data_IF_332964081115
#
_entry.id   IF_332964081115
#
_cell.length_a   1.000
_cell.length_b   1.000
_cell.length_c   1.000
_cell.angle_alpha   90.00
_cell.angle_beta   90.00
_cell.angle_gamma   90.00
#
_symmetry.space_group_name_H-M   'P 1'
#
loop_
_entity.id
_entity.type
_entity.pdbx_description
1 polymer ?
#
# COMPACT_ATOMS: atom_id res chain seq x y z
N UNK A 1 0.81 -26.71 0.79
CA UNK A 1 1.52 -25.71 0.19
C UNK A 1 1.30 -25.31 -1.03
N UNK A 2 1.49 -26.11 -2.14
CA UNK A 2 1.93 -26.20 -3.78
C UNK A 2 0.83 -24.88 -4.52
N UNK A 3 -0.37 -25.51 -4.25
CA UNK A 3 -1.76 -25.06 -4.14
C UNK A 3 -1.70 -23.10 -4.29
N UNK A 4 -1.90 -23.24 -3.11
CA UNK A 4 -1.33 -21.66 -2.89
C UNK A 4 -0.33 -20.86 -4.08
N UNK A 5 0.76 -20.83 -4.04
CA UNK A 5 1.71 -20.56 -4.92
C UNK A 5 1.17 -20.39 -6.26
N UNK A 6 0.68 -21.48 -6.42
CA UNK A 6 -0.06 -21.98 -7.99
C UNK A 6 -1.05 -20.40 -8.31
N UNK A 7 -1.78 -20.31 -7.05
CA UNK A 7 -3.00 -19.35 -7.35
C UNK A 7 -2.50 -17.79 -7.54
N UNK A 8 -1.70 -17.41 -6.72
CA UNK A 8 -1.08 -16.39 -6.70
C UNK A 8 -0.33 -16.00 -8.15
N UNK A 9 0.22 -16.84 -8.54
CA UNK A 9 1.01 -16.92 -10.05
C UNK A 9 0.10 -16.99 -11.26
N UNK A 10 -0.93 -17.80 -11.08
CA UNK A 10 -2.53 -17.25 -11.71
C UNK A 10 -2.81 -15.89 -11.75
N UNK A 11 -3.25 -15.58 -10.37
CA UNK A 11 -3.55 -13.99 -10.70
C UNK A 11 -2.85 -12.79 -10.92
N UNK A 12 -1.74 -13.52 -10.84
CA UNK A 12 -0.28 -12.36 -11.51
C UNK A 12 -0.61 -12.58 -12.79
N UNK A 13 -0.84 -13.93 -13.37
CA UNK A 13 -0.84 -13.91 -15.14
C UNK A 13 -1.93 -13.03 -15.37
N UNK A 14 -3.43 -13.53 -14.94
CA UNK A 14 -4.47 -12.78 -15.22
C UNK A 14 -4.53 -11.12 -15.09
N UNK A 15 -3.43 -10.44 -14.49
CA UNK A 15 -3.39 -8.92 -14.37
C UNK A 15 -2.35 -8.65 -15.24
N UNK A 16 -1.58 -9.40 -15.69
CA UNK A 16 -0.44 -9.12 -17.24
C UNK A 16 -1.61 -8.72 -18.23
N UNK A 17 -2.42 -10.17 -18.55
CA UNK A 17 -2.75 -10.53 -19.88
C UNK A 17 -4.15 -9.48 -19.71
N UNK A 18 -4.87 -8.95 -18.93
CA UNK A 18 -5.46 -7.85 -18.50
C UNK A 18 -5.33 -6.90 -19.81
N UNK A 19 -6.28 -6.34 -20.79
CA UNK A 19 -6.33 -5.53 -21.89
C UNK A 19 -6.02 -4.40 -21.57
N UNK A 20 -6.24 -3.78 -19.61
CA UNK A 20 -6.01 -2.72 -19.43
C UNK A 20 -4.56 -2.22 -18.82
N UNK A 21 -3.94 -3.47 -19.37
CA UNK A 21 -2.77 -3.95 -18.49
C UNK A 21 -1.49 -3.96 -19.90
N UNK A 22 -2.33 -4.07 -21.33
CA UNK A 22 -1.35 -4.50 -22.60
C UNK A 22 -0.40 -3.44 -22.75
N UNK A 23 -0.46 -1.95 -22.22
CA UNK A 23 0.69 -1.22 -22.83
C UNK A 23 2.29 -1.33 -21.89
N UNK A 24 2.13 -2.21 -20.51
CA UNK A 24 2.85 -1.98 -19.38
C UNK A 24 3.39 -3.72 -19.82
N UNK A 25 2.90 -4.88 -20.54
CA UNK A 25 3.09 -6.11 -20.93
C UNK A 25 4.08 -5.86 -22.08
N UNK A 26 3.64 -5.06 -22.97
CA UNK A 26 4.31 -5.17 -24.57
C UNK A 26 5.42 -4.54 -23.67
N UNK A 27 5.87 -3.63 -22.57
CA UNK A 27 7.20 -3.12 -22.32
C UNK A 27 7.59 -4.09 -21.46
N UNK A 28 7.31 -5.49 -21.18
CA UNK A 28 7.82 -6.10 -20.40
C UNK A 28 8.02 -5.52 -18.87
N UNK A 29 6.74 -4.73 -18.59
CA UNK A 29 6.53 -4.48 -16.97
C UNK A 29 5.48 -4.85 -16.76
N UNK A 30 5.75 -6.28 -15.72
CA UNK A 30 4.69 -6.84 -14.87
C UNK A 30 4.29 -5.47 -13.32
N UNK A 31 3.10 -6.33 -13.06
CA UNK A 31 2.36 -5.81 -12.14
C UNK A 31 3.16 -5.99 -10.91
N UNK A 32 3.43 -4.66 -10.37
CA UNK A 32 4.49 -4.97 -8.62
C UNK A 32 3.38 -4.47 -7.47
N UNK A 33 3.29 -5.64 -6.91
CA UNK A 33 2.85 -6.20 -5.05
C UNK A 33 3.74 -6.97 -4.81
N UNK A 34 3.42 -7.38 -3.58
CA UNK A 34 3.66 -8.44 -2.66
C UNK A 34 2.78 -9.20 -1.97
N UNK A 35 2.54 -10.26 -2.13
CA UNK A 35 1.22 -11.21 -1.60
C UNK A 35 1.74 -12.45 -1.07
N UNK A 36 1.58 -12.76 0.10
CA UNK A 36 1.67 -14.31 0.61
C UNK A 36 0.87 -14.64 1.89
N UNK A 37 0.44 -15.99 1.75
CA UNK A 37 -0.67 -16.34 2.69
C UNK A 37 -0.49 -16.64 4.09
N UNK A 38 0.72 -15.62 4.16
CA UNK A 38 0.80 -16.35 5.82
C UNK A 38 0.87 -14.84 6.21
N UNK A 39 0.93 -13.79 5.55
CA UNK A 39 0.96 -12.53 5.95
C UNK A 39 -0.43 -11.76 7.23
N UNK A 40 -0.03 -11.25 8.00
CA UNK A 40 -0.76 -10.30 8.78
C UNK A 40 -1.59 -9.39 8.40
N UNK A 41 -0.33 -8.41 8.45
CA UNK A 41 -0.23 -7.14 7.98
C UNK A 41 -0.57 -6.76 6.48
N UNK A 42 -1.62 -6.06 5.73
CA UNK A 42 -1.22 -5.46 4.26
C UNK A 42 -1.16 -4.07 4.34
N UNK A 43 -0.54 -3.88 3.76
CA UNK A 43 0.34 -2.31 3.34
C UNK A 43 -0.84 -2.15 2.33
N UNK A 44 -1.40 -1.28 1.93
CA UNK A 44 -2.05 -0.44 0.45
C UNK A 44 -1.73 1.06 0.40
N UNK A 45 -1.17 1.61 -0.91
CA UNK A 45 -0.68 2.61 -0.82
C UNK A 45 -1.49 3.11 -2.30
N UNK A 46 -0.90 4.03 -2.78
CA UNK A 46 -1.45 5.03 -4.30
C UNK A 46 -1.02 3.79 -5.29
N UNK A 47 0.36 3.23 -5.79
CA UNK A 47 0.93 2.96 -6.44
C UNK A 47 2.57 2.95 -7.00
N UNK A 48 2.98 2.01 -7.24
CA UNK A 48 4.65 2.41 -7.57
C UNK A 48 4.91 3.32 -8.02
N UNK A 49 6.00 4.02 -7.25
CA UNK A 49 6.24 5.18 -7.89
C UNK A 49 7.44 4.63 -9.34
N UNK A 50 8.09 5.54 -9.81
CA UNK A 50 8.93 5.19 -10.94
C UNK A 50 10.13 4.20 -10.26
N UNK A 51 10.66 4.83 -9.70
CA UNK A 51 12.17 4.26 -9.01
C UNK A 51 11.80 2.69 -8.18
N UNK A 52 10.45 2.57 -7.63
CA UNK A 52 10.32 1.38 -7.59
C UNK A 52 9.50 0.20 -8.70
N UNK A 53 9.23 0.81 -9.63
CA UNK A 53 9.08 -0.03 -10.96
C UNK A 53 9.90 -0.42 -11.32
N UNK A 54 10.96 0.26 -11.54
CA UNK A 54 12.29 0.63 -12.00
C UNK A 54 13.17 -0.55 -11.25
N UNK A 55 13.15 -0.79 -10.78
CA UNK A 55 14.02 -1.50 -9.31
C UNK A 55 13.17 -2.89 -9.09
N UNK A 56 11.63 -3.03 -9.60
CA UNK A 56 10.94 -4.00 -9.25
C UNK A 56 10.57 -4.64 -7.74
N UNK A 57 10.74 -3.17 -7.02
CA UNK A 57 10.44 -3.86 -5.45
C UNK A 57 9.98 -2.33 -4.95
N UNK A 58 8.72 -3.02 -4.54
CA UNK A 58 7.95 -1.96 -3.56
C UNK A 58 8.26 -0.55 -2.33
N UNK A 59 7.99 0.20 -2.66
CA UNK A 59 8.56 0.99 -1.84
C UNK A 59 10.05 1.26 -1.22
N UNK A 60 10.70 1.39 -2.58
CA UNK A 60 12.37 0.94 -2.80
C UNK A 60 12.72 2.79 -3.14
N UNK A 61 12.36 3.58 -1.92
CA UNK A 61 12.93 5.10 -2.21
C UNK A 61 12.19 5.72 -0.93
N UNK A 62 12.70 7.03 -0.82
CA UNK A 62 12.80 7.16 0.32
C UNK A 62 11.27 7.76 1.28
N UNK A 63 9.99 7.06 1.00
CA UNK A 63 9.26 7.15 1.41
C UNK A 63 9.02 5.77 2.32
N UNK A 64 9.61 4.69 1.26
CA UNK A 64 9.58 3.35 1.79
C UNK A 64 10.50 3.59 3.30
N UNK A 65 11.83 3.87 3.09
CA UNK A 65 12.46 4.59 4.53
C UNK A 65 11.63 4.94 5.48
N UNK A 66 11.14 5.67 5.18
CA UNK A 66 10.08 6.49 6.43
C UNK A 66 9.21 5.83 6.93
N UNK A 67 8.35 4.94 5.67
CA UNK A 67 7.14 3.86 6.00
C UNK A 67 8.47 2.97 7.03
N UNK A 68 9.21 1.98 6.83
CA UNK A 68 9.87 1.60 7.70
C UNK A 68 10.16 1.80 9.25
N UNK A 69 10.51 3.34 9.12
CA UNK A 69 10.66 3.82 9.92
C UNK A 69 9.43 4.13 11.03
N UNK A 70 8.05 4.47 10.52
CA UNK A 70 6.94 4.35 10.98
C UNK A 70 6.77 3.03 11.84
N UNK A 71 6.81 2.07 10.98
CA UNK A 71 6.44 0.67 11.22
C UNK A 71 7.68 0.06 12.62
N UNK A 72 8.52 0.59 12.74
CA UNK A 72 9.67 0.49 13.76
C UNK A 72 10.22 -0.81 12.58
N UNK A 73 10.37 -1.11 11.70
CA UNK A 73 10.54 -2.31 11.10
C UNK A 73 12.18 -2.13 10.23
N UNK A 74 12.90 -3.25 9.95
CA UNK A 74 14.07 -3.55 9.59
C UNK A 74 14.12 -3.53 8.10
N UNK A 75 14.59 -3.46 7.01
CA UNK A 75 14.89 -3.36 5.91
C UNK A 75 14.15 -4.74 5.28
N UNK A 76 14.82 -5.55 5.84
CA UNK A 76 15.21 -6.91 6.33
C UNK A 76 13.73 -7.49 6.44
N UNK A 77 13.44 -7.02 7.66
CA UNK A 77 12.01 -7.63 8.31
C UNK A 77 10.96 -7.17 7.35
N UNK A 78 11.21 -5.82 6.54
CA UNK A 78 9.85 -5.65 5.40
C UNK A 78 10.16 -6.76 4.17
N UNK A 79 11.00 -6.73 4.12
CA UNK A 79 11.09 -7.63 3.07
C UNK A 79 11.16 -9.08 2.96
N UNK A 80 11.55 -9.79 2.99
CA UNK A 80 11.64 -10.90 3.94
C UNK A 80 10.83 -11.57 4.79
N UNK A 81 10.61 -11.00 6.29
CA UNK A 81 9.40 -11.62 7.30
C UNK A 81 8.22 -12.04 5.89
N UNK A 82 7.43 -13.12 6.75
CA UNK A 82 6.27 -13.21 5.71
C UNK A 82 5.09 -12.56 6.66
N UNK A 83 5.12 -11.77 7.66
CA UNK A 83 4.58 -10.65 7.83
C UNK A 83 3.77 -9.71 7.09
N UNK A 84 4.13 -9.30 6.35
CA UNK A 84 3.61 -8.14 5.47
C UNK A 84 3.30 -8.61 4.09
N UNK A 85 2.34 -8.27 3.69
CA UNK A 85 1.61 -8.01 2.24
C UNK A 85 1.45 -6.50 2.06
N UNK A 86 1.88 -6.31 0.62
CA UNK A 86 1.71 -4.99 -0.32
C UNK A 86 1.13 -4.63 -1.49
N UNK A 87 -0.33 -4.36 -1.44
CA UNK A 87 -1.12 -4.25 -2.72
C UNK A 87 -1.18 -2.94 -2.93
N UNK A 88 -0.66 -1.90 -3.65
CA UNK A 88 -0.92 -0.64 -4.28
C UNK A 88 -2.51 -0.32 -5.11
N UNK A 89 -3.22 0.34 -4.93
CA UNK A 89 -4.22 0.74 -4.96
C UNK A 89 -4.08 0.64 -6.64
N UNK A 90 -3.07 0.58 -7.58
CA UNK A 90 -2.66 0.06 -8.95
C UNK A 90 -1.05 -0.42 -8.55
N UNK A 91 -0.85 -1.52 -9.42
CA UNK A 91 0.34 -2.35 -9.23
C UNK A 91 1.03 -1.69 -10.61
N UNK A 92 1.04 -0.76 -10.94
CA UNK A 92 1.67 -0.10 -11.91
C UNK A 92 1.76 1.08 -12.05
N UNK A 93 2.82 2.17 -12.17
CA UNK A 93 3.73 3.22 -11.95
C UNK A 93 2.54 3.85 -13.08
N UNK A 94 1.60 5.00 -12.69
CA UNK A 94 0.80 5.58 -13.59
C UNK A 94 1.00 6.63 -14.48
N UNK A 95 2.35 7.01 -14.50
CA UNK A 95 3.21 8.40 -14.54
C UNK A 95 2.90 9.28 -13.68
N UNK A 96 3.66 10.24 -14.60
CA UNK A 96 4.10 11.48 -13.83
C UNK A 96 2.65 12.77 -14.39
N UNK A 97 2.50 13.48 -13.15
CA UNK A 97 1.75 14.67 -13.44
C UNK A 97 2.30 15.93 -12.98
N UNK A 98 1.48 17.14 -13.14
CA UNK A 98 1.98 18.36 -12.50
C UNK A 98 2.94 18.59 -11.26
N UNK A 99 1.98 17.94 -10.43
CA UNK A 99 2.30 17.84 -8.57
C UNK A 99 2.82 16.34 -8.07
N UNK A 100 2.86 15.63 -8.77
CA UNK A 100 3.59 14.50 -8.80
C UNK A 100 3.18 13.26 -9.15
N UNK A 101 3.46 12.11 -8.92
CA UNK A 101 2.39 11.28 -9.69
C UNK A 101 1.22 11.10 -9.68
N UNK A 102 0.24 10.33 -10.91
CA UNK A 102 -0.59 10.39 -11.47
C UNK A 102 -1.47 9.74 -10.54
N UNK A 103 -2.84 9.58 -10.37
CA UNK A 103 -3.82 8.93 -9.31
C UNK A 103 -3.70 7.27 -9.74
N UNK A 104 -3.92 6.13 -8.99
CA UNK A 104 -4.16 4.90 -9.41
C UNK A 104 -5.42 4.84 -10.27
N UNK A 105 -5.55 4.42 -11.34
CA UNK A 105 -6.40 3.79 -12.24
C UNK A 105 -7.72 3.58 -11.44
N UNK A 106 -8.33 4.12 -12.02
CA UNK A 106 -10.25 3.87 -11.65
C UNK A 106 -10.20 2.39 -11.79
N UNK A 107 -11.47 1.58 -10.59
CA UNK A 107 -11.65 0.61 -10.51
C UNK A 107 -10.72 -0.81 -10.92
N UNK A 108 -9.32 -0.46 -10.50
CA UNK A 108 -8.44 -1.44 -10.45
C UNK A 108 -8.13 -2.07 -9.43
N UNK A 109 -7.93 -1.72 -8.27
CA UNK A 109 -8.23 -2.28 -7.22
C UNK A 109 -9.32 -2.77 -6.59
N UNK A 110 -10.85 -2.45 -7.24
CA UNK A 110 -11.70 -2.72 -7.15
C UNK A 110 -11.62 -4.31 -7.49
N UNK A 111 -11.50 -4.26 -8.73
CA UNK A 111 -10.82 -5.48 -9.75
C UNK A 111 -10.14 -7.04 -9.00
N UNK A 112 -8.80 -6.21 -8.67
CA UNK A 112 -8.08 -7.13 -8.58
C UNK A 112 -7.73 -7.19 -6.86
N UNK A 113 -7.91 -6.61 -5.91
CA UNK A 113 -7.69 -6.67 -4.57
C UNK A 113 -8.54 -7.96 -3.79
N UNK A 114 -9.97 -7.95 -4.30
CA UNK A 114 -10.78 -9.32 -3.76
C UNK A 114 -10.16 -10.36 -4.02
N UNK A 115 -9.59 -10.56 -5.52
CA UNK A 115 -8.36 -11.73 -5.99
C UNK A 115 -7.65 -12.06 -4.86
N UNK A 116 -6.77 -10.95 -4.61
CA UNK A 116 -6.13 -11.67 -3.41
C UNK A 116 -5.84 -11.41 -2.50
N UNK A 117 -6.87 -11.01 -2.13
CA UNK A 117 -7.21 -10.67 -0.16
C UNK A 117 -7.62 -12.17 0.22
N UNK A 118 -8.30 -12.69 -0.64
CA UNK A 118 -8.88 -14.43 -0.61
C UNK A 118 -7.59 -15.42 -0.18
N UNK A 119 -6.66 -15.01 -1.31
CA UNK A 119 -5.08 -16.12 -0.66
C UNK A 119 -4.65 -15.65 0.05
N UNK A 120 -4.93 -14.91 1.18
CA UNK A 120 -4.39 -14.05 2.48
C UNK A 120 -5.34 -14.05 3.37
N UNK A 121 -5.44 -15.12 4.31
CA UNK A 121 -7.00 -15.36 4.90
C UNK A 121 -6.49 -15.07 6.11
N UNK A 122 -4.87 -14.55 6.91
CA UNK A 122 -4.28 -14.41 7.61
C UNK A 122 -4.24 -13.02 8.42
N UNK A 123 -4.68 -12.05 7.51
CA UNK A 123 -4.43 -10.44 7.44
C UNK A 123 -5.66 -10.43 8.52
N UNK A 124 -4.77 -9.40 9.76
CA UNK A 124 -5.19 -9.04 11.05
C UNK A 124 -5.93 -7.82 11.16
N UNK A 125 -4.57 -6.81 10.11
CA UNK A 125 -4.63 -5.33 9.99
C UNK A 125 -4.65 -4.92 8.66
N UNK A 126 -5.59 -3.91 8.09
CA UNK A 126 -4.71 -3.54 7.13
C UNK A 126 -4.22 -1.46 7.43
N UNK A 127 -3.36 -1.56 6.99
CA UNK A 127 -2.68 -0.15 7.18
C UNK A 127 -3.21 0.38 5.59
N UNK A 128 -3.31 1.29 5.59
CA UNK A 128 -4.41 2.49 4.24
C UNK A 128 -3.59 3.96 4.60
N UNK A 129 -2.09 3.53 3.31
CA UNK A 129 -1.53 4.79 2.90
C UNK A 129 -1.81 6.15 1.96
N UNK A 130 -2.04 7.21 2.40
CA UNK A 130 -2.41 8.24 1.89
C UNK A 130 -3.63 8.28 1.37
N UNK A 131 -4.38 9.50 0.83
CA UNK A 131 -5.64 9.69 0.64
C UNK A 131 -6.46 8.38 -0.35
N UNK A 132 -5.79 8.17 -1.57
CA UNK A 132 -6.58 7.29 -2.54
C UNK A 132 -6.91 5.76 -1.41
N UNK A 133 -5.75 5.46 -0.46
CA UNK A 133 -6.31 4.34 -0.45
C UNK A 133 -7.27 4.30 0.93
N UNK A 134 -7.08 5.30 1.88
CA UNK A 134 -7.78 5.07 2.89
C UNK A 134 -9.40 5.84 2.61
N UNK A 135 -9.68 7.12 1.73
CA UNK A 135 -10.53 7.16 1.22
C UNK A 135 -11.78 5.65 0.44
N UNK A 136 -10.41 4.99 -0.15
CA UNK A 136 -11.46 3.97 -1.16
C UNK A 136 -11.76 2.57 0.10
N UNK A 137 -10.95 2.44 1.19
CA UNK A 137 -11.16 1.38 1.85
C UNK A 137 -12.39 1.98 2.97
N UNK A 138 -12.40 2.88 3.31
CA UNK A 138 -13.22 3.20 4.40
C UNK A 138 -14.44 3.96 3.59
N UNK A 139 -14.84 3.80 2.25
CA UNK A 139 -15.80 4.05 1.36
C UNK A 139 -15.91 5.48 2.10
N UNK A 140 -15.16 6.67 1.54
CA UNK A 140 -15.38 8.20 2.55
C UNK A 140 -15.25 8.58 1.06
N UNK A 141 -16.32 10.11 1.11
CA UNK A 141 -16.15 11.05 0.50
C UNK A 141 -14.68 11.85 -0.32
N UNK A 142 -15.20 12.20 -1.25
CA UNK A 142 -13.37 12.74 -1.93
C UNK A 142 -13.53 14.45 -1.02
N UNK A 143 -14.31 14.74 -0.21
CA UNK A 143 -14.32 16.09 0.41
C UNK A 143 -13.78 15.67 1.88
N UNK A 144 -13.53 13.97 2.31
CA UNK A 144 -13.76 13.97 3.42
C UNK A 144 -11.76 14.60 3.72
N UNK A 145 -11.64 15.52 4.95
CA UNK A 145 -10.25 15.69 5.12
C UNK A 145 -9.40 14.78 5.97
N UNK A 146 -8.21 13.78 5.22
CA UNK A 146 -7.32 13.04 5.34
C UNK A 146 -6.87 13.22 6.89
N UNK A 147 -6.15 14.26 7.71
CA UNK A 147 -5.97 14.59 8.84
C UNK A 147 -7.23 14.32 9.81
N UNK A 148 -8.39 14.68 9.76
CA UNK A 148 -9.06 14.35 10.69
C UNK A 148 -9.38 12.58 10.73
N UNK A 149 -9.16 11.75 9.77
CA UNK A 149 -9.36 10.43 9.51
C UNK A 149 -8.26 9.66 10.27
N UNK A 150 -6.79 10.65 10.16
CA UNK A 150 -5.82 10.42 10.63
C UNK A 150 -5.77 10.24 12.25
N UNK A 151 -6.64 11.36 12.38
CA UNK A 151 -6.39 11.74 14.15
C UNK A 151 -7.43 10.67 14.79
N UNK A 152 -8.29 10.46 14.19
CA UNK A 152 -9.73 9.13 14.87
C UNK A 152 -9.23 7.72 14.26
N UNK A 153 -8.28 7.34 13.59
CA UNK A 153 -7.52 6.28 13.50
C UNK A 153 -8.18 5.14 14.71
N UNK A 154 -8.34 5.33 16.16
CA UNK A 154 -8.86 4.32 16.73
C UNK A 154 -10.19 3.67 16.19
N UNK A 155 -10.92 4.61 15.58
CA UNK A 155 -12.17 4.35 15.23
C UNK A 155 -12.45 3.54 14.28
N UNK A 156 -11.20 2.96 13.25
CA UNK A 156 -11.37 2.02 12.08
C UNK A 156 -10.65 0.31 12.83
N UNK A 157 -9.68 0.77 13.69
CA UNK A 157 -9.34 -0.49 14.89
C UNK A 157 -10.41 -1.62 15.01
N UNK A 158 -10.08 -2.79 14.88
CA UNK A 158 -9.18 -3.36 14.73
C UNK A 158 -8.61 -3.97 12.98
N UNK A 159 -9.59 -3.25 12.48
CA UNK A 159 -9.56 -3.65 10.59
C UNK A 159 -8.58 -2.56 9.77
N UNK A 160 -8.48 -1.67 10.17
CA UNK A 160 -7.67 -0.37 9.20
C UNK A 160 -7.20 0.27 10.10
N UNK A 161 -5.74 0.94 9.51
CA UNK A 161 -4.95 1.73 10.17
C UNK A 161 -4.99 3.28 9.00
N UNK A 162 -5.41 3.70 9.37
CA UNK A 162 -5.33 4.97 8.37
C UNK A 162 -4.14 5.36 8.55
N UNK A 163 -3.22 6.24 7.78
CA UNK A 163 -1.94 6.83 7.60
C UNK A 163 -1.93 7.96 6.45
N UNK A 164 -1.31 9.16 6.91
CA UNK A 164 -0.64 9.91 5.85
C UNK A 164 0.13 9.57 4.69
N UNK A 165 0.32 9.86 3.74
CA UNK A 165 1.90 9.57 2.75
C UNK A 165 3.12 9.77 3.46
N UNK A 166 4.10 8.61 3.43
CA UNK A 166 5.16 8.89 4.14
C UNK A 166 6.12 9.98 2.85
N UNK A 167 5.38 10.29 2.18
CA UNK A 167 6.25 11.42 1.24
C UNK A 167 7.19 12.32 1.84
N UNK A 168 8.50 12.84 1.62
CA UNK A 168 9.17 14.10 1.48
C UNK A 168 8.14 15.17 1.62
N UNK A 169 7.44 15.22 0.55
CA UNK A 169 6.46 16.84 0.33
C UNK A 169 5.66 16.69 1.37
N UNK A 170 5.42 15.62 2.64
CA UNK A 170 4.37 15.83 3.83
C UNK A 170 5.23 16.39 5.33
N UNK A 171 6.47 17.17 5.05
CA UNK A 171 7.41 17.33 6.08
C UNK A 171 6.87 18.62 6.88
N UNK A 172 6.50 19.26 5.90
CA UNK A 172 5.71 20.18 6.35
C UNK A 172 4.24 19.94 7.62
N UNK A 173 3.76 19.30 6.45
CA UNK A 173 1.93 18.51 7.45
C UNK A 173 3.04 18.03 8.72
N UNK A 174 3.63 17.56 8.73
CA UNK A 174 4.41 16.66 10.12
C UNK A 174 4.67 17.87 11.05
N UNK A 175 5.53 18.50 10.46
CA UNK A 175 5.76 19.62 11.08
C UNK A 175 4.59 20.36 11.92
N UNK A 176 3.00 20.56 11.84
CA UNK A 176 2.48 20.95 11.85
C UNK A 176 1.45 20.11 12.53
N UNK A 177 1.77 18.85 12.46
CA UNK A 177 1.09 17.76 13.64
C UNK A 177 1.96 16.91 14.02
N UNK A 178 2.75 17.35 15.19
CA UNK A 178 3.51 16.35 15.78
C UNK A 178 2.62 15.32 16.84
N UNK A 179 1.96 15.15 16.90
CA UNK A 179 1.07 14.41 17.57
C UNK A 179 1.14 13.20 17.06
N UNK A 180 1.13 13.40 15.48
CA UNK A 180 1.07 12.03 14.23
C UNK A 180 2.04 11.57 14.54
N UNK A 181 3.73 11.77 15.11
CA UNK A 181 4.81 11.22 15.27
C UNK A 181 4.62 10.47 16.62
N UNK A 182 4.07 11.37 17.64
CA UNK A 182 4.17 11.22 19.35
C UNK A 182 3.39 9.85 19.71
N UNK A 183 1.95 10.45 18.96
CA UNK A 183 1.00 9.18 19.22
C UNK A 183 0.30 7.99 18.14
N UNK A 184 0.35 8.96 17.15
CA UNK A 184 -0.33 7.73 15.67
C UNK A 184 0.60 6.76 15.71
N UNK A 185 2.09 7.39 15.04
CA UNK A 185 3.05 6.30 14.32
C UNK A 185 3.25 5.33 16.14
N UNK A 186 3.73 5.64 17.21
CA UNK A 186 3.82 4.77 18.32
C UNK A 186 2.69 3.78 19.02
N UNK A 187 1.57 3.97 18.28
CA UNK A 187 0.22 2.97 18.86
C UNK A 187 0.63 2.42 17.40
N UNK A 188 0.62 3.06 16.17
CA UNK A 188 0.82 1.60 15.03
C UNK A 188 2.45 0.46 15.52
N UNK A 189 3.27 0.91 15.91
CA UNK A 189 4.39 0.37 15.94
C UNK A 189 3.95 -0.80 17.16
N UNK A 190 3.50 -0.67 18.07
CA UNK A 190 2.46 -1.38 19.17
C UNK A 190 1.88 -2.36 18.42
N UNK A 191 1.26 -2.23 16.79
CA UNK A 191 0.50 -3.23 16.53
C UNK A 191 0.95 -4.08 15.16
N UNK A 192 2.08 -3.60 15.62
CA UNK A 192 3.50 -4.67 14.18
C UNK A 192 4.06 -5.33 14.92
N UNK A 193 4.74 -5.11 16.22
CA UNK A 193 5.64 -5.93 17.02
C UNK A 193 4.88 -6.72 17.52
#
# INVERSE_FOLDING_TARGET
MIKTADEFQKVFEEIKLDPQNQEYTEKGIGPLYYANSKAKILIVGQAPGQKAQDTHMVWNDLSGDRLRTWLDVSRDEFYNSDLFAIMPMDFYFPGKGKGGDLPPRKNFAAKWHPKLRKLMPNIELTILVGSYAVKKYLNLKSSTKLTDIVKDYQTYLPEYFPLVHPSPRNLIWLKKNPWFEEQVVKDLQKLVS
#
